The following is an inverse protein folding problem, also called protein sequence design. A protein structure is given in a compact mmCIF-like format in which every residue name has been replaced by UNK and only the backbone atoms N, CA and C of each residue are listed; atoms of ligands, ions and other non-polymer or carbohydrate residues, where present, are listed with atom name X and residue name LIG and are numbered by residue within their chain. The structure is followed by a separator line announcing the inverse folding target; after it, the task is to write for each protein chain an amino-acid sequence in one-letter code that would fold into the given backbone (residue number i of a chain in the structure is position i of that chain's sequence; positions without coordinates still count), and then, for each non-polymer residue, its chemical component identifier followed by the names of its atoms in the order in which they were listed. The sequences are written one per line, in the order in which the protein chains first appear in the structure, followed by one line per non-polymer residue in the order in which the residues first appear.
data_IF_385002407882
#
_entry.id   IF_385002407882
#
_cell.length_a   1.000
_cell.length_b   1.000
_cell.length_c   1.000
_cell.angle_alpha   90.00
_cell.angle_beta   90.00
_cell.angle_gamma   90.00
#
_symmetry.space_group_name_H-M   'P 1'
#
loop_
_entity.id
_entity.type
_entity.pdbx_description
1 polymer ?
#
# COMPACT_ATOMS: atom_id res chain seq x y z
N UNK A 1 15.35 -37.27 -25.25
CA UNK A 1 15.19 -36.60 -23.69
C UNK A 1 13.34 -36.48 -23.41
N UNK A 2 13.11 -37.02 -22.74
CA UNK A 2 11.73 -36.93 -22.13
C UNK A 2 11.67 -35.33 -21.19
N UNK A 3 11.09 -33.99 -21.35
CA UNK A 3 10.42 -33.42 -20.78
C UNK A 3 9.43 -33.87 -19.51
N UNK A 4 9.52 -32.93 -18.64
CA UNK A 4 8.16 -32.73 -17.79
C UNK A 4 7.11 -32.46 -18.10
N UNK A 5 7.63 -31.00 -18.53
CA UNK A 5 6.36 -30.19 -19.44
C UNK A 5 7.00 -29.88 -20.78
N UNK A 6 5.66 -29.34 -21.81
CA UNK A 6 5.86 -28.70 -22.58
C UNK A 6 4.53 -27.84 -23.05
N UNK A 7 5.05 -26.64 -23.07
CA UNK A 7 3.92 -25.51 -23.24
C UNK A 7 4.00 -25.15 -24.92
N UNK A 8 3.56 -25.74 -25.32
CA UNK A 8 3.49 -25.48 -26.99
C UNK A 8 2.35 -24.58 -27.95
N UNK A 9 3.17 -23.79 -28.77
CA UNK A 9 2.15 -22.97 -29.76
C UNK A 9 2.11 -21.19 -29.40
N UNK A 10 2.29 -21.23 -27.64
CA UNK A 10 2.59 -20.08 -27.42
C UNK A 10 3.37 -18.71 -27.82
N UNK A 11 2.80 -17.55 -28.22
CA UNK A 11 3.74 -16.39 -28.24
C UNK A 11 4.22 -15.66 -26.93
N UNK A 12 5.21 -16.01 -27.08
CA UNK A 12 5.95 -15.92 -25.49
C UNK A 12 6.34 -14.35 -25.58
N UNK A 13 6.27 -13.53 -24.55
CA UNK A 13 6.43 -12.00 -23.92
C UNK A 13 7.56 -12.58 -22.68
N UNK A 14 8.54 -12.44 -22.66
CA UNK A 14 9.95 -12.47 -21.99
C UNK A 14 9.74 -11.66 -20.94
N UNK A 15 9.70 -10.36 -21.17
CA UNK A 15 9.56 -9.25 -20.14
C UNK A 15 10.70 -8.72 -20.32
N UNK A 16 11.59 -8.70 -20.61
CA UNK A 16 13.18 -7.96 -21.47
C UNK A 16 13.10 -7.14 -22.58
N UNK A 17 11.49 -7.14 -22.67
CA UNK A 17 11.48 -5.56 -23.56
C UNK A 17 11.43 -5.79 -25.66
N UNK A 18 11.72 -7.46 -25.67
CA UNK A 18 11.68 -7.68 -27.20
C UNK A 18 10.23 -8.14 -27.48
N UNK A 19 9.79 -7.98 -28.58
CA UNK A 19 8.68 -8.56 -29.45
C UNK A 19 8.57 -9.85 -29.38
N UNK A 20 7.07 -9.73 -28.63
CA UNK A 20 6.16 -12.04 -28.68
C UNK A 20 7.47 -12.95 -29.62
N UNK A 21 7.36 -13.66 -29.11
CA UNK A 21 8.32 -14.44 -30.64
C UNK A 21 7.41 -15.64 -30.17
N UNK A 22 6.96 -16.31 -31.71
CA UNK A 22 6.29 -17.62 -31.54
C UNK A 22 6.97 -19.18 -31.07
N UNK A 23 7.18 -19.81 -29.67
CA UNK A 23 7.74 -20.97 -29.45
C UNK A 23 7.42 -21.65 -28.89
N UNK A 24 7.55 -22.90 -28.54
CA UNK A 24 7.55 -23.82 -27.31
C UNK A 24 8.40 -23.93 -26.33
N UNK A 25 8.09 -23.96 -25.41
CA UNK A 25 8.63 -24.09 -23.61
C UNK A 25 8.90 -25.59 -23.13
N UNK A 26 10.37 -26.15 -23.04
CA UNK A 26 10.60 -26.85 -22.59
C UNK A 26 10.73 -27.08 -20.77
N UNK A 27 10.27 -27.63 -19.85
CA UNK A 27 10.57 -27.71 -19.07
C UNK A 27 10.71 -28.92 -18.15
N UNK A 28 11.47 -29.28 -17.30
CA UNK A 28 12.30 -30.17 -16.69
C UNK A 28 12.93 -30.22 -14.80
N UNK A 29 12.20 -30.84 -14.23
CA UNK A 29 12.83 -30.66 -13.00
C UNK A 29 12.87 -28.93 -12.58
N UNK A 30 11.50 -28.04 -13.07
CA UNK A 30 10.92 -27.12 -12.40
C UNK A 30 11.43 -25.93 -13.19
N UNK A 31 12.76 -26.51 -14.32
CA UNK A 31 13.19 -24.95 -14.90
C UNK A 31 13.09 -25.21 -16.40
N UNK A 32 13.14 -23.80 -16.69
CA UNK A 32 12.83 -23.76 -18.31
C UNK A 32 13.99 -24.58 -18.72
N UNK A 33 14.38 -25.55 -19.97
CA UNK A 33 15.35 -25.98 -20.74
C UNK A 33 16.20 -25.58 -21.77
N UNK A 34 14.93 -25.09 -22.57
CA UNK A 34 14.65 -25.17 -23.80
C UNK A 34 13.45 -24.24 -24.08
N UNK A 35 13.58 -23.20 -25.20
CA UNK A 35 12.99 -22.25 -25.93
C UNK A 35 12.72 -22.39 -26.94
N UNK A 36 12.27 -23.12 -28.12
CA UNK A 36 12.05 -22.68 -29.47
C UNK A 36 11.40 -23.96 -29.81
N UNK A 37 11.70 -24.01 -31.49
CA UNK A 37 10.88 -25.61 -31.88
C UNK A 37 11.46 -26.44 -31.41
N UNK A 38 9.66 -27.39 -30.75
CA UNK A 38 9.83 -28.46 -29.73
C UNK A 38 9.02 -29.60 -30.92
N UNK A 39 9.07 -29.33 -32.26
CA UNK A 39 8.06 -30.34 -32.78
C UNK A 39 8.18 -31.99 -33.13
N UNK A 40 9.23 -32.74 -32.53
CA UNK A 40 10.39 -33.60 -32.37
C UNK A 40 10.21 -34.20 -30.61
N UNK A 41 10.02 -33.27 -29.64
CA UNK A 41 10.66 -33.59 -28.59
C UNK A 41 9.21 -34.34 -27.86
N UNK A 42 9.35 -35.05 -26.72
CA UNK A 42 8.58 -35.59 -26.05
C UNK A 42 8.46 -35.16 -24.45
N UNK A 43 7.29 -35.26 -24.08
CA UNK A 43 6.93 -34.46 -22.25
C UNK A 43 5.68 -35.83 -21.83
N UNK A 44 5.76 -35.31 -20.45
CA UNK A 44 4.83 -36.23 -19.60
C UNK A 44 3.83 -35.65 -19.92
N UNK A 45 3.65 -34.47 -19.98
CA UNK A 45 2.63 -33.72 -19.99
C UNK A 45 2.64 -32.33 -21.23
N UNK A 46 1.48 -31.96 -21.52
CA UNK A 46 1.92 -30.72 -23.19
C UNK A 46 0.58 -30.04 -22.53
N UNK A 47 0.98 -28.78 -22.43
CA UNK A 47 0.05 -27.53 -22.26
C UNK A 47 -0.18 -27.11 -23.87
N UNK A 48 -1.40 -27.00 -24.49
CA UNK A 48 -1.57 -26.22 -25.49
C UNK A 48 -1.88 -24.51 -25.55
N UNK A 49 -0.57 -23.84 -25.79
CA UNK A 49 -0.91 -22.62 -25.77
C UNK A 49 -1.12 -21.64 -26.70
N UNK A 50 -1.86 -22.57 -27.93
CA UNK A 50 -1.95 -21.99 -29.33
C UNK A 50 -3.07 -20.74 -28.66
N UNK A 51 -2.72 -19.57 -29.77
CA UNK A 51 -3.57 -18.18 -29.52
C UNK A 51 -3.44 -18.01 -28.59
N UNK A 52 -2.48 -18.02 -27.29
CA UNK A 52 -2.38 -17.55 -26.16
C UNK A 52 -1.09 -16.84 -26.06
N UNK A 53 -1.10 -15.97 -25.01
CA UNK A 53 0.32 -15.43 -24.27
C UNK A 53 0.73 -16.09 -23.37
N UNK A 54 2.34 -16.88 -23.40
CA UNK A 54 3.17 -17.18 -22.62
C UNK A 54 4.05 -15.81 -21.85
N UNK A 55 4.02 -15.72 -20.58
CA UNK A 55 4.82 -14.68 -19.96
C UNK A 55 5.24 -15.47 -18.98
N UNK A 56 6.41 -15.11 -18.15
CA UNK A 56 6.90 -14.98 -16.55
C UNK A 56 5.63 -14.83 -15.52
N UNK A 57 5.69 -15.39 -14.59
CA UNK A 57 4.26 -15.42 -13.99
C UNK A 57 4.83 -13.51 -12.81
N UNK A 58 3.61 -13.36 -13.02
CA UNK A 58 3.39 -11.79 -12.37
C UNK A 58 4.10 -11.29 -11.27
N UNK A 59 4.79 -10.54 -10.63
CA UNK A 59 5.46 -9.92 -9.35
C UNK A 59 4.58 -9.04 -9.35
N UNK A 60 4.25 -8.75 -8.10
CA UNK A 60 3.16 -7.84 -7.67
C UNK A 60 4.11 -7.18 -6.22
N UNK A 61 4.24 -6.03 -6.63
CA UNK A 61 5.37 -5.28 -6.10
C UNK A 61 4.81 -4.50 -4.93
N UNK A 62 3.79 -4.27 -4.69
CA UNK A 62 3.07 -3.71 -3.73
C UNK A 62 1.36 -4.15 -3.08
N UNK A 63 1.47 -5.32 -1.96
CA UNK A 63 0.50 -6.07 -1.26
C UNK A 63 0.75 -5.79 0.25
N UNK A 64 -0.39 -6.09 0.92
CA UNK A 64 -0.70 -6.33 2.08
C UNK A 64 -1.33 -7.31 2.42
N UNK A 65 -0.77 -8.22 2.18
CA UNK A 65 -1.20 -9.69 2.26
C UNK A 65 -0.10 -10.22 3.50
N UNK A 66 0.09 -9.62 4.41
CA UNK A 66 0.96 -10.18 5.86
C UNK A 66 0.24 -10.60 6.13
N UNK A 67 -1.10 -10.54 6.63
CA UNK A 67 -1.99 -10.62 7.50
C UNK A 67 -3.06 -12.07 6.88
N UNK A 68 -3.60 -11.96 5.90
CA UNK A 68 -4.29 -12.77 5.18
C UNK A 68 -3.68 -14.23 4.63
N UNK A 69 -2.05 -14.32 4.66
CA UNK A 69 -1.31 -15.47 4.40
C UNK A 69 -1.66 -16.67 5.61
N UNK A 70 -2.01 -15.75 6.54
CA UNK A 70 -2.21 -16.68 7.78
C UNK A 70 -3.72 -17.68 7.83
N UNK A 71 -4.26 -17.59 7.02
CA UNK A 71 -5.53 -17.92 6.65
C UNK A 71 -6.11 -18.19 5.29
N UNK A 72 -5.34 -17.78 4.37
CA UNK A 72 -5.45 -18.01 2.98
C UNK A 72 -3.93 -18.35 2.40
N UNK A 73 -3.11 -19.12 2.76
CA UNK A 73 -2.06 -19.76 2.07
C UNK A 73 -1.92 -19.57 0.68
N UNK A 74 -3.34 -19.85 -0.07
CA UNK A 74 -3.27 -19.64 -1.30
C UNK A 74 -3.43 -18.20 -1.63
N UNK A 75 -3.14 -17.43 -1.03
CA UNK A 75 -3.05 -15.49 -1.48
C UNK A 75 -4.30 -15.53 -2.67
N UNK A 76 -4.89 -16.13 -2.37
CA UNK A 76 -6.37 -15.81 -3.37
C UNK A 76 -6.66 -14.11 -3.46
N UNK A 77 -7.08 -14.10 -4.58
CA UNK A 77 -7.37 -13.43 -5.22
C UNK A 77 -5.79 -13.45 -6.78
N UNK A 78 -4.98 -12.94 -6.17
CA UNK A 78 -3.81 -12.50 -6.63
C UNK A 78 -2.79 -14.06 -7.48
N UNK A 79 -3.04 -15.01 -6.49
CA UNK A 79 -2.53 -16.34 -7.67
C UNK A 79 -3.57 -16.50 -8.49
N UNK A 80 -4.76 -16.27 -8.35
CA UNK A 80 -6.13 -16.60 -10.02
C UNK A 80 -5.48 -15.68 -10.42
N UNK A 81 -4.90 -14.73 -10.33
CA UNK A 81 -4.43 -13.55 -11.66
C UNK A 81 -3.21 -13.65 -12.37
N UNK A 82 -1.96 -15.11 -11.86
CA UNK A 82 -1.33 -15.27 -12.50
C UNK A 82 -0.06 -14.33 -11.85
N UNK A 83 -0.21 -13.57 -10.76
CA UNK A 83 0.80 -13.43 -9.70
C UNK A 83 1.69 -14.70 -9.28
N UNK A 84 3.00 -14.87 -8.89
CA UNK A 84 3.87 -15.75 -8.69
C UNK A 84 4.47 -15.45 -7.86
N UNK A 85 4.94 -14.28 -7.21
CA UNK A 85 5.95 -13.28 -6.58
C UNK A 85 4.64 -12.07 -5.98
N UNK A 86 4.84 -12.26 -4.56
CA UNK A 86 3.92 -11.21 -3.80
C UNK A 86 5.09 -10.37 -2.72
N UNK A 87 5.19 -9.25 -2.99
CA UNK A 87 5.63 -8.54 -1.66
C UNK A 87 4.94 -7.87 -0.65
N UNK A 88 5.38 -8.64 0.09
CA UNK A 88 4.71 -7.92 2.02
C UNK A 88 5.20 -6.76 2.56
N UNK A 89 4.69 -6.25 3.49
CA UNK A 89 5.46 -5.18 4.08
C UNK A 89 5.82 -4.08 4.09
N UNK A 90 5.02 -3.70 2.51
CA UNK A 90 4.37 -2.13 2.16
C UNK A 90 4.11 -1.09 3.24
N UNK A 91 4.30 -0.17 2.61
CA UNK A 91 3.95 0.98 3.38
C UNK A 91 4.21 1.47 4.71
N UNK A 92 5.43 0.70 5.49
CA UNK A 92 5.83 0.88 6.68
C UNK A 92 5.41 -0.35 7.74
N UNK A 93 4.04 -0.99 6.90
CA UNK A 93 2.95 -1.88 7.64
C UNK A 93 3.46 -3.45 7.35
N UNK A 94 4.06 -3.91 8.73
CA UNK A 94 4.27 -5.28 9.08
C UNK A 94 4.07 -5.51 10.41
N UNK A 95 4.54 -7.13 10.50
CA UNK A 95 3.98 -7.52 11.67
C UNK A 95 5.57 -8.17 12.53
N UNK A 96 6.35 -7.84 12.19
CA UNK A 96 8.02 -8.17 12.38
C UNK A 96 9.13 -6.77 11.94
N UNK A 97 10.25 -6.89 12.90
CA UNK A 97 10.67 -7.08 14.37
C UNK A 97 9.16 -7.10 15.11
N UNK A 98 8.97 -7.69 15.82
CA UNK A 98 7.48 -7.61 17.19
C UNK A 98 7.92 -8.16 18.33
N UNK A 99 8.13 -7.57 19.67
CA UNK A 99 7.90 -8.21 20.91
C UNK A 99 6.16 -8.04 21.15
N UNK A 100 6.25 -9.45 22.09
CA UNK A 100 5.12 -9.93 22.47
C UNK A 100 3.78 -9.01 22.47
N UNK A 101 4.62 -7.62 23.43
CA UNK A 101 3.90 -7.02 24.23
C UNK A 101 3.02 -5.85 22.89
N UNK A 102 3.57 -6.19 22.04
CA UNK A 102 3.31 -5.08 20.96
C UNK A 102 2.51 -6.05 19.80
N UNK A 103 2.06 -6.93 20.04
CA UNK A 103 1.47 -7.45 18.42
C UNK A 103 0.03 -7.17 18.25
N UNK A 104 -1.07 -6.63 19.85
CA UNK A 104 -2.46 -6.29 19.65
C UNK A 104 -1.95 -4.73 18.76
N UNK A 105 -0.93 -3.96 19.13
CA UNK A 105 -1.02 -2.66 18.23
C UNK A 105 -0.86 -2.65 16.94
N UNK A 106 0.27 -3.87 16.01
CA UNK A 106 0.45 -3.97 15.17
C UNK A 106 -0.77 -4.45 14.52
N UNK A 107 -1.83 -5.38 14.88
CA UNK A 107 -3.20 -5.32 14.31
C UNK A 107 -4.10 -4.70 14.03
N UNK A 108 -3.92 -4.00 15.31
CA UNK A 108 -5.06 -2.54 15.53
C UNK A 108 -4.37 -1.60 14.28
N UNK A 109 -3.21 -1.70 13.81
CA UNK A 109 -2.68 -0.55 13.35
C UNK A 109 -2.87 -1.42 11.32
N UNK A 110 -3.07 -2.36 11.12
CA UNK A 110 -3.54 -2.97 10.03
C UNK A 110 -4.94 -2.77 9.55
N UNK A 111 -5.63 -2.73 10.83
CA UNK A 111 -7.42 -2.67 10.68
C UNK A 111 -7.66 -1.41 10.34
N UNK A 112 -6.63 -0.05 10.77
CA UNK A 112 -6.86 0.91 9.86
C UNK A 112 -6.67 1.32 8.63
N UNK A 113 -5.15 0.57 7.97
CA UNK A 113 -5.03 0.78 6.71
C UNK A 113 -5.46 -0.25 6.36
N UNK A 114 -5.71 -1.16 6.19
CA UNK A 114 -6.24 -2.36 5.42
C UNK A 114 -7.83 -3.02 5.49
N UNK A 115 -8.67 -2.03 6.33
CA UNK A 115 -9.75 -2.70 6.94
C UNK A 115 -10.48 -4.11 7.27
N UNK A 116 -8.90 -4.75 7.92
CA UNK A 116 -8.90 -6.07 8.57
C UNK A 116 -9.00 -5.76 9.71
N UNK A 117 -10.17 -6.33 10.23
CA UNK A 117 -10.42 -6.63 12.02
C UNK A 117 -9.11 -7.36 12.80
N UNK A 118 -8.56 -6.54 14.03
CA UNK A 118 -7.43 -7.01 14.48
C UNK A 118 -7.68 -8.12 14.86
N UNK A 119 -9.04 -8.64 15.78
CA UNK A 119 -8.99 -9.76 16.21
C UNK A 119 -8.82 -10.96 15.18
N UNK A 120 -9.50 -10.66 13.87
CA UNK A 120 -9.54 -11.81 12.96
C UNK A 120 -8.08 -12.13 12.53
N UNK A 121 -6.88 -10.86 12.48
CA UNK A 121 -5.56 -11.10 11.98
C UNK A 121 -4.97 -11.33 13.79
N UNK A 122 -5.40 -11.49 14.80
CA UNK A 122 -4.81 -11.72 16.27
C UNK A 122 -5.05 -13.47 15.73
N UNK A 123 -6.42 -14.14 15.43
CA UNK A 123 -6.98 -15.47 15.71
C UNK A 123 -5.93 -15.72 13.97
N UNK A 124 -5.46 -14.82 13.26
CA UNK A 124 -5.14 -15.90 12.29
C UNK A 124 -3.83 -16.20 11.90
N UNK A 125 -3.11 -15.03 12.52
CA UNK A 125 -1.11 -15.75 12.36
C UNK A 125 -0.89 -16.61 13.83
N UNK A 126 -0.11 -17.42 13.75
CA UNK A 126 0.58 -17.91 14.51
C UNK A 126 1.19 -17.13 15.78
N UNK A 127 2.08 -15.72 15.41
CA UNK A 127 2.30 -15.18 16.58
C UNK A 127 3.67 -15.81 16.79
N UNK A 128 4.39 -16.20 16.67
CA UNK A 128 5.41 -17.36 17.23
C UNK A 128 6.82 -16.76 16.92
N UNK A 129 7.22 -15.39 16.35
CA UNK A 129 8.44 -14.89 16.03
C UNK A 129 8.27 -13.12 16.98
N UNK A 130 9.90 -12.97 16.92
CA UNK A 130 10.00 -11.69 17.80
C UNK A 130 10.92 -10.98 16.89
N UNK A 131 11.88 -11.23 16.08
CA UNK A 131 12.49 -11.07 14.73
C UNK A 131 11.93 -10.95 13.42
N UNK A 132 12.92 -10.54 12.64
CA UNK A 132 12.47 -10.69 11.43
C UNK A 132 12.60 -12.17 10.30
N UNK A 133 13.31 -12.43 10.59
CA UNK A 133 14.35 -13.69 10.62
C UNK A 133 12.93 -14.81 11.13
N UNK A 134 12.70 -14.87 12.18
CA UNK A 134 11.41 -15.84 12.60
C UNK A 134 9.96 -15.35 11.70
N UNK A 135 9.72 -14.42 11.33
CA UNK A 135 8.60 -14.14 11.02
C UNK A 135 8.74 -15.03 9.43
N UNK A 136 10.21 -14.98 8.96
CA UNK A 136 10.22 -15.00 7.41
C UNK A 136 9.86 -17.19 7.62
N UNK A 137 10.48 -17.06 8.28
CA UNK A 137 10.25 -18.74 8.99
C UNK A 137 8.99 -18.92 9.70
N UNK A 138 8.17 -18.65 10.10
CA UNK A 138 6.65 -18.29 10.42
C UNK A 138 5.97 -18.52 8.56
N UNK A 139 6.20 -17.85 8.20
CA UNK A 139 5.52 -17.09 6.68
C UNK A 139 6.00 -18.59 6.15
N UNK A 140 7.44 -18.69 5.94
CA UNK A 140 7.72 -20.14 5.05
C UNK A 140 6.39 -21.64 5.49
N UNK A 141 6.26 -21.94 6.65
CA UNK A 141 5.57 -23.14 7.99
C UNK A 141 4.30 -22.56 6.84
N UNK A 142 3.77 -21.58 7.03
CA UNK A 142 2.12 -21.44 6.17
C UNK A 142 2.35 -22.30 4.85
N UNK A 143 3.34 -22.40 4.00
CA UNK A 143 3.23 -22.89 2.72
C UNK A 143 2.73 -22.11 1.52
N UNK A 144 3.32 -20.85 1.57
CA UNK A 144 2.23 -19.88 0.75
C UNK A 144 2.23 -20.43 -0.74
N UNK A 145 1.18 -20.19 -1.87
CA UNK A 145 1.43 -20.70 -2.91
C UNK A 145 1.99 -19.90 -4.05
N UNK A 146 2.48 -18.46 -3.56
CA UNK A 146 3.31 -17.95 -4.18
C UNK A 146 4.89 -17.57 -3.35
N UNK A 147 5.83 -17.44 -4.17
CA UNK A 147 7.01 -16.87 -3.42
C UNK A 147 6.66 -15.44 -2.92
N UNK A 148 7.68 -15.59 -1.62
CA UNK A 148 6.92 -14.00 -0.50
C UNK A 148 8.21 -13.55 -0.70
N UNK A 149 8.40 -12.29 -0.65
CA UNK A 149 9.13 -11.40 -0.44
C UNK A 149 9.02 -10.31 0.65
N UNK A 150 9.95 -10.29 1.82
CA UNK A 150 9.51 -8.84 2.38
C UNK A 150 10.02 -7.80 2.96
N UNK A 151 10.13 -6.52 2.99
CA UNK A 151 10.31 -5.26 3.81
C UNK A 151 9.89 -5.42 5.19
N UNK A 152 10.69 -4.97 5.61
CA UNK A 152 11.01 -4.21 7.44
C UNK A 152 10.36 -3.20 7.59
N UNK A 153 9.04 -2.93 8.49
CA UNK A 153 8.75 -1.88 7.82
C UNK A 153 8.28 -1.16 9.50
N UNK A 154 8.62 0.26 8.79
CA UNK A 154 9.26 1.56 9.88
C UNK A 154 7.93 1.37 11.08
N UNK A 155 6.91 1.29 11.06
CA UNK A 155 5.70 1.34 12.08
C UNK A 155 6.12 0.08 13.20
N UNK A 156 6.22 -0.59 12.60
CA UNK A 156 6.56 -2.14 13.82
C UNK A 156 8.00 -1.78 14.66
N UNK A 157 9.18 -0.76 13.95
CA UNK A 157 10.04 -0.73 14.17
C UNK A 157 10.83 0.61 15.07
N UNK A 158 9.91 1.41 14.47
CA UNK A 158 9.72 2.80 15.31
C UNK A 158 8.70 2.20 16.57
N UNK A 159 8.00 1.84 16.64
CA UNK A 159 6.75 1.88 18.31
C UNK A 159 7.59 0.46 18.82
N UNK A 160 8.19 -0.01 18.22
CA UNK A 160 9.33 -0.93 19.22
C UNK A 160 10.27 0.03 19.95
N UNK A 161 11.17 1.25 19.42
CA UNK A 161 11.78 1.75 19.77
C UNK A 161 11.27 2.81 20.83
N UNK A 162 10.02 3.56 20.41
CA UNK A 162 9.78 4.56 20.77
C UNK A 162 8.65 4.60 21.69
N UNK A 163 7.91 3.26 21.47
CA UNK A 163 6.52 3.24 21.93
C UNK A 163 5.32 3.99 21.23
N UNK A 164 4.24 4.64 22.41
CA UNK A 164 3.10 5.10 21.80
C UNK A 164 3.46 6.42 21.73
N UNK A 165 4.70 7.13 21.96
CA UNK A 165 5.29 8.22 21.08
C UNK A 165 5.95 8.22 20.25
N UNK A 166 5.63 7.55 19.39
CA UNK A 166 6.56 7.53 17.83
C UNK A 166 4.93 7.98 16.85
N UNK A 167 3.81 8.03 17.55
CA UNK A 167 2.67 8.39 16.62
C UNK A 167 2.67 10.03 16.47
N UNK A 168 3.16 10.57 17.90
CA UNK A 168 2.91 11.78 18.16
C UNK A 168 3.41 12.95 16.87
N UNK A 169 2.97 13.92 16.30
CA UNK A 169 2.97 14.77 15.23
C UNK A 169 5.11 15.67 16.18
N UNK A 170 5.90 15.36 15.21
CA UNK A 170 7.11 16.32 15.70
C UNK A 170 7.87 15.64 16.34
N UNK A 171 7.43 14.53 17.05
CA UNK A 171 7.70 13.56 17.77
C UNK A 171 9.23 12.85 17.01
N UNK A 172 10.73 12.92 17.53
CA UNK A 172 11.70 12.45 16.79
C UNK A 172 12.39 11.56 17.88
N UNK A 173 13.68 10.62 17.55
CA UNK A 173 14.25 9.11 18.33
C UNK A 173 15.24 10.25 19.12
N UNK A 174 15.37 10.23 19.90
CA UNK A 174 16.82 10.50 20.61
C UNK A 174 18.36 9.54 20.45
N UNK A 175 18.66 9.88 20.88
CA UNK A 175 20.38 9.58 20.08
C UNK A 175 20.57 7.70 20.47
N UNK A 176 19.97 7.11 21.10
CA UNK A 176 19.98 6.05 21.87
C UNK A 176 18.70 5.08 21.18
N UNK A 177 17.45 5.58 20.77
CA UNK A 177 16.51 5.28 20.28
C UNK A 177 16.76 5.20 18.73
N UNK A 178 17.30 6.05 18.36
CA UNK A 178 17.75 5.71 16.62
C UNK A 178 18.72 4.61 16.43
N UNK A 179 19.54 5.23 17.37
CA UNK A 179 20.38 3.21 17.33
C UNK A 179 20.14 2.18 17.26
N UNK A 180 18.99 2.30 17.84
CA UNK A 180 18.08 1.04 17.93
C UNK A 180 17.18 1.09 16.86
N UNK A 181 16.89 1.60 16.31
CA UNK A 181 15.95 2.35 15.05
C UNK A 181 17.18 1.15 14.03
N UNK A 182 18.31 1.95 13.47
CA UNK A 182 19.10 1.46 12.89
C UNK A 182 19.52 -0.29 13.11
N UNK A 183 19.71 -0.12 14.10
CA UNK A 183 20.32 -1.57 14.68
C UNK A 183 19.30 -2.81 14.18
N UNK A 184 17.79 -2.52 14.24
CA UNK A 184 16.85 -3.28 14.15
C UNK A 184 16.78 -3.45 12.57
N UNK A 185 16.56 -2.78 11.61
CA UNK A 185 16.52 -2.29 10.22
C UNK A 185 17.85 -3.19 9.95
N UNK A 186 19.06 -2.70 10.55
CA UNK A 186 19.92 -3.71 9.40
C UNK A 186 19.89 -5.23 10.08
N UNK A 187 19.24 -5.51 11.42
CA UNK A 187 19.31 -6.95 11.44
C UNK A 187 18.26 -7.78 10.67
N UNK A 188 16.98 -7.26 10.60
CA UNK A 188 16.34 -7.44 9.39
C UNK A 188 16.75 -8.05 8.10
N UNK A 189 17.35 -7.10 7.74
CA UNK A 189 18.01 -7.45 6.52
C UNK A 189 18.65 -8.37 6.05
N UNK A 190 19.65 -8.44 7.43
CA UNK A 190 20.67 -9.25 7.43
C UNK A 190 20.30 -11.01 7.67
N UNK A 191 18.55 -10.76 8.37
CA UNK A 191 17.68 -12.00 8.32
C UNK A 191 16.88 -12.30 7.40
N UNK A 192 16.88 -11.37 5.95
CA UNK A 192 16.13 -11.80 4.45
C UNK A 192 15.27 -10.71 3.98
N UNK A 193 14.95 -9.72 4.99
CA UNK A 193 14.15 -8.45 4.34
C UNK A 193 15.09 -8.21 2.85
N UNK A 194 13.91 -8.25 1.71
CA UNK A 194 14.92 -7.46 0.95
C UNK A 194 15.05 -5.91 1.34
N UNK A 195 14.83 -5.40 1.70
CA UNK A 195 14.83 -3.81 1.92
C UNK A 195 13.90 -3.33 3.04
N UNK A 196 13.12 -2.25 3.10
CA UNK A 196 12.42 -1.11 4.15
C UNK A 196 11.48 -0.72 3.33
N UNK A 197 10.60 -0.66 4.14
CA UNK A 197 9.62 0.22 3.74
C UNK A 197 9.22 1.50 4.76
N UNK A 198 8.32 2.56 4.65
CA UNK A 198 7.81 3.55 4.98
C UNK A 198 6.48 3.88 4.80
N UNK A 199 5.82 4.77 5.75
CA UNK A 199 4.55 6.08 5.26
C UNK A 199 4.84 7.04 6.11
N UNK A 200 4.97 7.40 4.92
CA UNK A 200 4.77 9.52 4.80
C UNK A 200 3.51 9.68 4.99
N UNK A 201 2.73 8.83 4.39
CA UNK A 201 0.91 9.31 4.01
C UNK A 201 0.10 9.76 4.97
N UNK A 202 -0.07 11.05 4.96
CA UNK A 202 -1.17 11.82 5.96
C UNK A 202 -2.27 10.62 6.09
N UNK A 203 -3.05 9.91 5.19
CA UNK A 203 -3.92 9.24 5.49
C UNK A 203 -4.05 8.08 6.08
N UNK A 204 -2.56 7.64 6.20
CA UNK A 204 -2.41 6.22 7.27
C UNK A 204 -2.69 6.94 8.47
N UNK A 205 -3.46 6.54 9.35
CA UNK A 205 -4.00 6.88 10.41
C UNK A 205 -4.06 5.22 11.31
N UNK A 206 -3.79 5.11 13.00
CA UNK A 206 -4.10 4.50 13.41
C UNK A 206 -5.59 4.74 14.28
N UNK A 207 -6.19 3.17 15.10
CA UNK A 207 -7.55 3.47 15.54
C UNK A 207 -7.81 5.10 16.23
N UNK A 208 -7.23 5.67 17.05
CA UNK A 208 -7.30 7.07 17.48
C UNK A 208 -7.07 8.15 16.77
N UNK A 209 -6.78 8.28 15.27
CA UNK A 209 -7.03 8.96 14.44
C UNK A 209 -5.52 9.48 14.35
N UNK A 210 -4.16 9.44 14.61
CA UNK A 210 -2.74 9.64 14.68
C UNK A 210 -2.13 9.26 13.50
N UNK A 211 -1.76 9.93 12.69
CA UNK A 211 -0.84 9.00 11.54
C UNK A 211 0.23 8.04 12.57
N UNK A 212 0.35 6.89 11.19
CA UNK A 212 1.05 5.83 11.51
C UNK A 212 2.70 6.24 11.98
N UNK A 213 3.23 5.40 12.71
CA UNK A 213 4.67 5.64 13.26
C UNK A 213 5.87 5.67 11.74
N UNK A 214 6.40 6.40 11.82
CA UNK A 214 7.39 6.37 10.55
C UNK A 214 6.47 7.95 9.45
N UNK A 215 5.13 8.50 10.09
CA UNK A 215 4.75 9.44 9.05
C UNK A 215 5.84 10.93 9.80
N UNK A 216 6.08 11.16 10.92
CA UNK A 216 6.94 12.15 11.43
C UNK A 216 7.93 12.01 11.61
N UNK A 217 8.67 10.96 10.80
CA UNK A 217 10.12 10.86 10.45
C UNK A 217 10.94 12.21 9.70
N UNK A 218 11.64 12.38 10.58
CA UNK A 218 12.88 13.50 9.99
C UNK A 218 14.00 12.83 8.49
N UNK A 219 14.69 13.74 8.14
CA UNK A 219 15.75 13.56 7.26
C UNK A 219 16.62 12.36 8.34
N UNK A 220 17.29 13.08 9.45
CA UNK A 220 18.23 12.19 10.18
C UNK A 220 17.49 10.83 10.25
N UNK A 221 16.26 10.58 10.67
CA UNK A 221 15.82 8.93 11.23
C UNK A 221 15.86 8.28 9.72
N UNK A 222 15.24 9.00 8.64
CA UNK A 222 15.42 8.45 7.14
C UNK A 222 16.82 7.91 6.99
N UNK A 223 17.75 8.84 6.89
CA UNK A 223 19.15 8.40 6.50
C UNK A 223 19.94 7.56 7.61
N UNK A 224 19.66 7.51 8.62
CA UNK A 224 20.40 6.19 9.45
C UNK A 224 19.58 4.86 9.18
N UNK A 225 18.10 5.20 8.83
CA UNK A 225 17.70 3.64 8.17
C UNK A 225 18.08 3.37 6.99
N UNK A 226 18.45 4.23 6.21
CA UNK A 226 18.97 4.00 4.34
C UNK A 226 20.69 3.42 4.93
N UNK A 227 21.16 3.94 5.52
CA UNK A 227 22.40 3.04 6.18
C UNK A 227 22.69 1.98 6.77
N UNK A 228 21.26 1.80 7.39
CA UNK A 228 21.42 0.68 7.96
C UNK A 228 21.24 -0.26 6.90
N UNK A 229 20.29 -0.04 6.23
CA UNK A 229 19.75 -1.06 5.20
C UNK A 229 20.92 -1.51 3.99
N UNK A 230 21.76 -0.43 3.41
CA UNK A 230 23.48 -0.96 3.37
C UNK A 230 23.87 -1.47 3.71
N UNK A 231 23.78 -1.47 5.29
CA UNK A 231 24.89 -2.06 5.68
C UNK A 231 24.82 -3.22 6.05
N UNK A 232 23.18 -3.55 5.96
CA UNK A 232 22.64 -4.73 6.40
C UNK A 232 22.58 -6.27 4.80
N UNK A 233 22.54 -5.57 3.74
CA UNK A 233 22.31 -5.70 2.70
C UNK A 233 23.21 -5.73 1.41
N UNK A 234 23.86 -4.42 1.34
CA UNK A 234 24.82 -3.95 0.08
C UNK A 234 24.27 -3.11 -0.67
N UNK A 235 24.94 -2.92 -1.93
CA UNK A 235 24.19 -1.78 -2.37
C UNK A 235 23.09 -2.76 -3.25
N UNK A 236 21.95 -1.91 -3.69
CA UNK A 236 20.57 -2.76 -4.22
C UNK A 236 19.38 -2.96 -3.72
N UNK A 237 19.70 -3.38 -2.11
CA UNK A 237 19.02 -3.28 -1.01
C UNK A 237 17.68 -2.21 -1.27
N UNK A 238 16.27 -2.49 -1.53
CA UNK A 238 15.22 -1.69 -1.51
C UNK A 238 14.88 -0.60 -0.48
N UNK A 239 14.40 0.49 -0.63
CA UNK A 239 13.63 1.47 0.41
C UNK A 239 12.53 2.20 -0.33
N UNK A 240 11.48 1.28 0.59
CA UNK A 240 10.31 2.17 -0.28
C UNK A 240 9.26 2.53 0.41
N UNK A 241 8.45 3.76 -0.08
CA UNK A 241 8.22 4.60 0.59
C UNK A 241 6.59 5.06 -0.01
N UNK A 242 5.62 5.18 0.98
CA UNK A 242 4.29 5.49 0.81
C UNK A 242 4.84 7.54 1.34
N UNK A 243 4.42 8.10 0.26
CA UNK A 243 4.67 9.57 0.25
C UNK A 243 3.81 10.68 0.90
N UNK A 244 4.06 11.76 1.13
CA UNK A 244 3.15 13.14 1.28
C UNK A 244 3.65 14.08 -0.16
N UNK A 245 3.54 13.90 -1.24
CA UNK A 245 3.92 14.97 -2.39
C UNK A 245 3.06 15.88 -2.88
N UNK A 246 2.24 16.22 -1.73
CA UNK A 246 1.22 17.28 -1.64
C UNK A 246 1.66 18.56 -0.58
N UNK A 247 2.10 18.27 0.44
CA UNK A 247 2.55 19.06 1.68
C UNK A 247 4.40 19.10 2.30
N UNK A 248 5.06 18.07 1.46
CA UNK A 248 5.90 17.62 1.69
C UNK A 248 7.01 17.58 0.62
N UNK A 249 7.16 17.66 -0.73
CA UNK A 249 7.24 17.39 -2.08
C UNK A 249 8.74 17.28 -1.89
N UNK A 250 9.74 18.04 -1.47
CA UNK A 250 10.90 18.73 -1.51
C UNK A 250 11.71 18.50 -0.58
N UNK A 251 11.23 17.56 0.84
CA UNK A 251 11.94 16.95 1.65
C UNK A 251 11.72 14.98 0.89
N UNK A 252 10.67 14.80 0.71
CA UNK A 252 10.54 13.61 0.07
C UNK A 252 11.40 13.17 -1.06
N UNK A 253 11.76 14.58 -1.90
CA UNK A 253 12.70 14.39 -2.86
C UNK A 253 14.49 14.48 -2.41
N UNK A 254 14.30 15.29 -1.20
CA UNK A 254 15.89 14.70 -0.41
C UNK A 254 15.94 13.71 0.40
N UNK A 255 14.95 13.17 0.85
CA UNK A 255 14.78 11.96 1.55
C UNK A 255 15.27 10.62 -0.12
N UNK A 256 14.94 11.02 -1.15
CA UNK A 256 14.73 10.09 -2.41
C UNK A 256 16.59 9.96 -2.54
N UNK A 257 17.50 11.22 -2.89
CA UNK A 257 18.01 11.45 -3.16
C UNK A 257 19.42 10.99 -1.93
N UNK A 258 18.95 11.18 -0.82
CA UNK A 258 20.09 10.40 0.24
C UNK A 258 20.08 8.94 -0.18
N UNK A 259 18.83 8.44 -0.42
CA UNK A 259 18.65 6.72 -0.33
C UNK A 259 19.21 6.32 -1.58
N UNK A 260 19.16 7.03 -2.91
CA UNK A 260 20.02 6.72 -4.15
C UNK A 260 21.64 7.21 -3.90
N UNK A 261 21.69 7.94 -2.98
CA UNK A 261 23.29 8.80 -3.11
C UNK A 261 24.53 7.25 -2.04
N UNK A 262 23.29 6.77 -1.04
CA UNK A 262 23.81 5.75 -0.44
C UNK A 262 23.95 4.11 -0.98
N UNK A 263 23.53 3.94 -2.18
CA UNK A 263 23.04 3.03 -2.90
C UNK A 263 22.25 2.09 -2.55
N UNK A 264 20.77 2.79 -1.60
CA UNK A 264 19.43 1.96 -2.03
C UNK A 264 18.74 2.19 -3.01
N UNK A 265 18.42 0.69 -3.98
CA UNK A 265 17.30 1.18 -4.90
C UNK A 265 15.62 1.63 -4.43
N UNK A 266 15.24 2.39 -4.87
CA UNK A 266 14.05 3.48 -4.03
C UNK A 266 12.59 3.06 -5.45
N UNK A 267 11.47 2.60 -4.36
CA UNK A 267 10.79 2.31 -4.77
C UNK A 267 9.42 3.20 -3.97
N UNK A 268 8.50 3.88 -4.82
CA UNK A 268 7.57 4.92 -3.89
C UNK A 268 6.53 4.86 -4.47
N UNK A 269 5.24 4.55 -3.94
CA UNK A 269 3.66 4.53 -3.81
C UNK A 269 3.54 6.01 -3.81
N UNK A 270 2.65 6.85 -5.08
CA UNK A 270 2.58 8.04 -5.35
C UNK A 270 2.15 8.29 -6.90
N UNK A 271 0.74 8.62 -7.28
CA UNK A 271 0.66 9.80 -8.62
C UNK A 271 1.96 10.49 -8.64
N UNK A 272 2.41 10.53 -9.67
CA UNK A 272 3.21 11.69 -10.89
C UNK A 272 2.13 12.71 -11.25
N UNK A 273 1.03 12.58 -11.43
CA UNK A 273 -0.21 13.49 -11.81
C UNK A 273 -0.75 14.60 -10.99
N UNK A 274 -0.39 14.79 -9.37
CA UNK A 274 -1.08 15.82 -8.62
C UNK A 274 -0.24 17.17 -8.53
N UNK A 275 0.50 17.43 -8.82
CA UNK A 275 1.38 18.25 -8.85
C UNK A 275 1.08 19.62 -9.58
N UNK A 276 -0.14 19.90 -9.98
CA UNK A 276 -0.30 21.02 -11.69
C UNK A 276 0.44 21.09 -12.67
N UNK A 277 0.49 22.42 -13.31
CA UNK A 277 1.02 21.92 -15.09
C UNK A 277 2.62 22.24 -14.39
N UNK A 278 3.94 22.02 -14.74
CA UNK A 278 5.15 21.49 -14.77
C UNK A 278 5.35 20.30 -13.84
N UNK A 279 4.52 19.85 -13.18
CA UNK A 279 4.72 18.89 -11.86
C UNK A 279 5.67 17.49 -12.74
N UNK A 280 4.87 16.96 -13.95
CA UNK A 280 5.29 15.80 -14.68
C UNK A 280 6.66 16.10 -15.27
N UNK A 281 6.70 17.47 -15.57
CA UNK A 281 8.21 17.70 -16.38
C UNK A 281 8.93 17.86 -15.13
N UNK A 282 8.94 17.84 -13.63
CA UNK A 282 9.94 18.24 -12.36
C UNK A 282 10.10 16.56 -12.49
N UNK A 283 9.29 15.64 -12.17
CA UNK A 283 9.20 14.17 -11.74
C UNK A 283 10.35 13.64 -12.90
N UNK A 284 9.94 13.96 -14.55
CA UNK A 284 10.40 13.30 -15.49
C UNK A 284 11.96 14.09 -15.10
N UNK A 285 12.64 15.19 -14.90
CA UNK A 285 14.22 15.45 -14.37
C UNK A 285 14.83 14.74 -13.08
N UNK A 286 13.66 15.11 -12.33
CA UNK A 286 14.43 13.98 -10.93
C UNK A 286 14.46 12.92 -11.50
N UNK A 287 13.48 11.86 -12.37
CA UNK A 287 14.05 10.45 -12.59
C UNK A 287 15.23 10.61 -13.27
N UNK A 288 15.19 11.31 -14.43
CA UNK A 288 16.81 10.99 -15.35
C UNK A 288 17.66 11.25 -14.35
N UNK A 289 17.99 12.61 -13.40
CA UNK A 289 18.67 12.70 -12.63
C UNK A 289 19.44 11.65 -11.33
N UNK A 290 17.86 11.02 -11.00
CA UNK A 290 18.33 9.60 -9.99
C UNK A 290 18.69 8.40 -10.58
N UNK A 291 18.44 8.00 -12.27
CA UNK A 291 18.81 6.90 -12.77
C UNK A 291 20.14 6.47 -13.41
N UNK A 292 21.03 7.74 -13.01
CA UNK A 292 21.99 7.72 -13.61
C UNK A 292 23.29 7.34 -12.78
N UNK A 293 24.41 6.64 -13.32
CA UNK A 293 26.06 6.14 -12.97
C UNK A 293 25.29 5.20 -12.00
N UNK A 294 24.08 3.88 -11.80
CA UNK A 294 24.22 3.01 -11.95
C UNK A 294 22.41 3.26 -10.40
N UNK A 295 22.69 4.30 -10.60
CA UNK A 295 21.35 4.16 -9.00
C UNK A 295 20.04 3.84 -9.96
N UNK A 296 18.99 3.53 -8.93
CA UNK A 296 17.82 2.98 -9.43
C UNK A 296 16.39 3.92 -8.58
N UNK A 297 15.48 4.82 -8.98
CA UNK A 297 14.56 5.00 -8.48
C UNK A 297 13.10 4.49 -9.73
N UNK A 298 12.42 4.33 -8.38
CA UNK A 298 10.70 4.10 -9.55
C UNK A 298 9.86 4.09 -8.45
N UNK A 299 8.70 4.87 -9.59
CA UNK A 299 7.33 4.77 -8.86
C UNK A 299 6.62 3.50 -8.88
N UNK A 300 5.52 3.56 -8.41
CA UNK A 300 4.55 2.19 -8.16
C UNK A 300 3.24 3.29 -8.57
N UNK A 301 2.62 2.43 -9.74
CA UNK A 301 1.05 2.92 -10.21
C UNK A 301 0.64 1.73 -10.10
N UNK A 302 -0.83 2.38 -9.70
CA UNK A 302 -1.69 1.35 -9.60
C UNK A 302 -2.01 0.59 -10.92
N UNK A 303 -2.57 -0.15 -11.37
CA UNK A 303 -2.93 -1.04 -12.74
C UNK A 303 -4.59 -1.02 -12.55
N UNK A 304 -5.22 -0.32 -11.90
CA UNK A 304 -6.54 -0.01 -11.94
C UNK A 304 -6.97 0.97 -10.94
N UNK A 305 -8.30 1.55 -11.36
CA UNK A 305 -8.39 2.76 -10.64
C UNK A 305 -8.56 2.82 -9.14
N UNK A 306 -8.25 3.37 -8.47
CA UNK A 306 -8.19 3.21 -6.69
C UNK A 306 -8.87 4.36 -6.00
N UNK A 307 -9.97 4.37 -5.13
CA UNK A 307 -10.89 5.38 -4.66
C UNK A 307 -11.07 4.73 -3.28
N UNK A 308 -11.66 5.79 -2.77
CA UNK A 308 -12.27 5.86 -0.87
C UNK A 308 -13.38 5.70 -1.22
N UNK A 309 -14.21 5.22 0.11
CA UNK A 309 -15.91 5.33 -0.41
C UNK A 309 -15.67 5.90 1.08
N UNK A 310 -16.59 7.38 1.33
CA UNK A 310 -16.97 7.89 2.57
C UNK A 310 -18.85 7.90 2.20
N UNK A 311 -18.92 7.52 3.63
CA UNK A 311 -20.36 7.71 4.30
C UNK A 311 -20.28 7.42 5.54
N UNK A 312 -21.74 7.69 6.45
CA UNK A 312 -21.86 7.30 7.79
C UNK A 312 -21.28 5.82 8.28
N UNK A 313 -21.41 4.81 7.19
CA UNK A 313 -20.39 3.45 7.28
C UNK A 313 -18.91 3.30 7.58
N UNK A 314 -18.20 4.31 6.96
CA UNK A 314 -16.85 4.20 6.96
C UNK A 314 -16.62 5.38 7.34
N UNK A 315 -16.09 6.34 6.35
CA UNK A 315 -15.10 7.22 7.03
C UNK A 315 -16.14 8.57 6.24
N UNK A 316 -15.58 9.93 7.37
CA UNK A 316 -16.42 10.77 6.72
C UNK A 316 -14.84 11.73 6.27
N UNK A 317 -15.06 12.97 5.49
CA UNK A 317 -13.88 13.47 5.21
C UNK A 317 -13.46 14.64 6.64
N UNK A 318 -14.56 14.80 7.01
CA UNK A 318 -14.31 16.12 7.76
C UNK A 318 -13.90 15.90 9.39
N UNK A 319 -13.92 14.34 10.04
CA UNK A 319 -13.48 13.94 11.75
C UNK A 319 -12.33 14.24 11.62
N UNK A 320 -11.52 14.64 10.73
CA UNK A 320 -10.00 15.23 11.42
C UNK A 320 -9.95 16.49 12.00
N UNK A 321 -10.88 17.36 11.37
CA UNK A 321 -11.11 18.67 11.70
C UNK A 321 -12.63 19.38 12.14
N UNK A 322 -12.78 18.50 12.19
CA UNK A 322 -14.31 18.74 12.90
C UNK A 322 -15.10 17.93 14.50
N UNK A 323 -15.17 18.36 14.98
CA UNK A 323 -15.60 17.74 16.19
C UNK A 323 -16.64 17.26 16.27
N UNK A 324 -17.74 18.23 15.42
CA UNK A 324 -19.26 17.48 15.49
C UNK A 324 -19.58 16.35 14.71
N UNK A 325 -18.35 16.30 13.68
CA UNK A 325 -18.14 15.22 12.96
C UNK A 325 -17.93 13.80 13.17
N UNK A 326 -16.80 14.45 13.95
CA UNK A 326 -16.37 12.86 15.55
C UNK A 326 -17.34 12.36 16.03
N UNK A 327 -18.48 13.23 16.84
CA UNK A 327 -19.14 12.97 17.77
C UNK A 327 -20.27 12.24 17.23
N UNK A 328 -20.83 12.44 15.49
CA UNK A 328 -21.65 11.73 14.62
C UNK A 328 -21.02 10.32 14.36
N UNK A 329 -19.45 10.29 14.00
CA UNK A 329 -19.39 9.25 13.38
C UNK A 329 -19.00 8.05 14.97
N UNK A 330 -18.87 8.81 16.08
CA UNK A 330 -18.58 7.67 17.17
C UNK A 330 -20.37 7.05 17.76
N UNK A 331 -21.07 7.74 17.13
CA UNK A 331 -22.22 6.61 17.49
C UNK A 331 -22.34 5.46 17.41
N UNK A 332 -22.99 4.67 18.15
CA UNK A 332 -23.10 3.01 18.22
C UNK A 332 -23.63 2.41 16.92
N UNK A 333 -24.15 2.97 16.18
CA UNK A 333 -25.13 2.64 14.95
C UNK A 333 -25.05 3.54 13.85
N UNK A 334 -25.84 2.74 12.37
CA UNK A 334 -25.93 3.33 11.46
C UNK A 334 -27.36 4.52 11.54
N UNK A 335 -28.09 3.85 12.22
CA UNK A 335 -29.73 4.52 12.65
C UNK A 335 -29.27 5.63 13.68
N UNK A 336 -28.42 5.64 14.83
CA UNK A 336 -28.43 6.65 15.25
C UNK A 336 -27.65 7.73 14.42
N UNK A 337 -26.52 7.40 14.04
CA UNK A 337 -25.80 8.74 12.95
C UNK A 337 -26.97 9.15 12.02
N UNK A 338 -27.79 8.63 11.41
CA UNK A 338 -29.00 8.39 10.74
C UNK A 338 -29.85 9.71 11.39
N UNK A 339 -30.30 9.37 12.62
CA UNK A 339 -31.56 9.92 13.08
C UNK A 339 -30.74 11.16 13.53
N UNK A 340 -29.48 11.41 13.72
CA UNK A 340 -29.04 12.58 14.23
C UNK A 340 -28.53 13.75 12.89
N UNK A 341 -28.32 13.04 11.90
CA UNK A 341 -27.95 13.85 10.85
C UNK A 341 -29.94 14.49 10.26
N UNK A 342 -30.63 13.98 10.83
CA UNK A 342 -32.22 14.19 10.23
C UNK A 342 -32.75 15.37 11.50
N UNK A 343 -31.97 15.34 12.59
CA UNK A 343 -32.30 16.45 13.32
C UNK A 343 -31.67 17.99 13.16
N UNK A 344 -32.52 18.84 12.54
CA UNK A 344 -31.76 20.02 11.91
C UNK A 344 -31.02 20.85 12.71
N UNK A 345 -31.35 20.92 14.00
CA UNK A 345 -29.97 21.85 14.27
C UNK A 345 -28.49 21.02 14.66
N UNK A 346 -27.91 19.99 14.62
CA UNK A 346 -27.20 18.85 14.37
C UNK A 346 -26.73 18.80 13.14
N UNK A 347 -27.61 18.66 11.94
CA UNK A 347 -27.48 18.92 10.89
C UNK A 347 -26.23 20.32 10.31
N UNK A 348 -27.15 21.27 10.96
CA UNK A 348 -26.60 22.95 10.48
C UNK A 348 -25.12 22.80 10.97
N UNK A 349 -25.03 22.55 12.50
CA UNK A 349 -23.68 21.94 12.81
C UNK A 349 -22.35 21.74 11.71
N UNK A 350 -23.29 20.32 11.46
CA UNK A 350 -22.24 19.42 10.89
C UNK A 350 -22.16 20.12 9.46
N UNK A 351 -23.01 20.71 8.86
CA UNK A 351 -22.57 21.62 7.62
C UNK A 351 -21.80 23.08 7.87
N UNK A 352 -21.56 23.62 8.66
CA UNK A 352 -21.22 24.93 9.21
C UNK A 352 -19.51 24.20 9.50
N UNK A 353 -19.22 23.54 10.05
CA UNK A 353 -18.26 22.69 10.33
C UNK A 353 -17.35 21.94 9.21
N UNK A 354 -18.08 21.39 8.82
CA UNK A 354 -17.57 20.39 7.47
C UNK A 354 -17.21 21.69 6.45
N UNK A 355 -17.96 22.89 6.10
CA UNK A 355 -17.44 24.32 5.38
C UNK A 355 -16.37 24.71 6.00
N UNK A 356 -15.98 25.22 6.90
CA UNK A 356 -15.17 25.71 7.86
C UNK A 356 -13.59 24.91 7.78
N UNK A 357 -13.95 23.82 7.62
CA UNK A 357 -12.99 22.49 7.74
C UNK A 357 -12.22 22.86 6.44
N UNK A 358 -12.78 23.38 5.33
CA UNK A 358 -12.35 23.36 3.67
C UNK A 358 -11.55 22.18 3.29
N UNK A 359 -12.46 20.95 3.79
CA UNK A 359 -12.06 19.92 3.21
C UNK A 359 -12.43 19.48 1.82
N UNK A 360 -13.97 19.74 1.55
CA UNK A 360 -14.32 19.74 0.51
C UNK A 360 -13.93 20.27 -0.81
N UNK A 361 -13.08 21.33 -0.44
CA UNK A 361 -12.75 22.71 -1.35
C UNK A 361 -11.49 21.73 -2.76
N UNK A 362 -11.18 20.92 -2.38
CA UNK A 362 -10.01 19.86 -3.20
C UNK A 362 -10.97 17.98 -3.67
N UNK A 363 -11.57 17.79 -2.56
CA UNK A 363 -12.51 16.64 -2.40
C UNK A 363 -13.36 16.46 -3.36
N UNK A 364 -14.39 17.62 -3.49
CA UNK A 364 -15.48 17.67 -4.06
C UNK A 364 -15.91 17.87 -6.10
N UNK A 365 -14.73 17.47 -6.55
CA UNK A 365 -14.18 17.34 -7.87
C UNK A 365 -14.35 16.02 -8.76
N UNK A 366 -13.83 15.29 -7.02
CA UNK A 366 -13.03 13.77 -7.34
C UNK A 366 -14.28 12.74 -6.87
N UNK A 367 -14.75 13.49 -5.76
CA UNK A 367 -16.51 12.22 -5.69
C UNK A 367 -17.58 12.50 -6.50
N UNK A 368 -17.99 11.09 -6.47
CA UNK A 368 -19.22 11.03 -7.23
C UNK A 368 -20.25 10.01 -6.31
N UNK A 369 -21.42 10.30 -6.44
CA UNK A 369 -22.08 9.42 -5.98
C UNK A 369 -22.08 7.90 -6.21
N UNK A 370 -21.53 6.91 -5.62
CA UNK A 370 -21.84 5.54 -5.30
C UNK A 370 -23.14 4.64 -6.00
N UNK A 371 -24.19 4.88 -5.82
CA UNK A 371 -25.58 4.43 -5.41
C UNK A 371 -25.82 4.27 -4.43
N UNK A 372 -26.36 3.09 -4.48
CA UNK A 372 -26.41 2.43 -2.75
C UNK A 372 -25.98 1.25 -3.14
N UNK A 373 -25.98 -0.12 -1.79
CA UNK A 373 -25.70 -1.52 -1.36
C UNK A 373 -26.18 -2.26 -2.91
N UNK A 374 -27.36 -2.37 -2.83
CA UNK A 374 -28.08 -3.38 -4.21
C UNK A 374 -27.75 -2.28 -5.52
N UNK A 375 -27.18 -1.34 -5.81
CA UNK A 375 -27.72 -0.87 -7.17
C UNK A 375 -26.06 0.04 -7.23
N UNK A 376 -25.00 -0.45 -6.96
CA UNK A 376 -23.64 0.44 -6.87
C UNK A 376 -23.79 1.11 -8.15
N UNK A 377 -23.09 2.30 -8.12
CA UNK A 377 -22.96 2.62 -10.07
C UNK A 377 -21.35 3.13 -9.69
N UNK A 378 -20.68 2.10 -10.48
CA UNK A 378 -19.27 2.39 -10.84
C UNK A 378 -19.18 3.39 -12.33
N UNK A 379 -19.85 3.60 -13.02
CA UNK A 379 -19.55 4.69 -13.94
C UNK A 379 -19.32 5.78 -14.06
N UNK A 380 -18.46 6.56 -13.05
CA UNK A 380 -17.62 7.60 -12.59
C UNK A 380 -17.93 8.63 -13.68
N UNK A 381 -16.98 8.27 -15.07
CA UNK A 381 -16.82 9.13 -16.26
C UNK A 381 -18.00 9.60 -16.42
N UNK A 382 -19.65 9.30 -16.60
CA UNK A 382 -20.64 9.60 -16.97
C UNK A 382 -21.80 10.37 -15.73
N UNK A 383 -20.89 10.27 -14.47
CA UNK A 383 -21.96 10.56 -13.70
C UNK A 383 -20.95 12.09 -13.43
N UNK A 384 -22.49 13.17 -12.54
CA UNK A 384 -21.36 14.66 -12.65
C UNK A 384 -21.18 14.46 -10.85
N UNK A 385 -19.99 14.81 -10.89
CA UNK A 385 -19.28 15.29 -9.47
C UNK A 385 -19.82 15.61 -8.99
N UNK A 386 -19.55 15.63 -7.29
CA UNK A 386 -20.12 16.39 -5.94
C UNK A 386 -20.27 17.73 -6.49
N UNK A 387 -18.95 18.45 -6.87
CA UNK A 387 -18.60 19.76 -7.13
C UNK A 387 -20.02 20.24 -8.23
N UNK A 388 -20.03 19.58 -9.34
CA UNK A 388 -21.02 20.11 -10.11
C UNK A 388 -22.51 19.87 -10.05
N UNK A 389 -22.97 18.70 -9.02
CA UNK A 389 -23.99 18.58 -8.34
C UNK A 389 -24.79 19.92 -7.66
N UNK A 390 -23.40 20.30 -6.64
CA UNK A 390 -24.16 21.27 -6.17
C UNK A 390 -23.36 22.55 -6.71
N UNK A 391 -23.21 23.09 -7.84
CA UNK A 391 -23.25 24.14 -8.82
C UNK A 391 -24.65 24.33 -9.44
N UNK A 392 -24.74 23.30 -9.68
CA UNK A 392 -26.55 22.96 -10.31
C UNK A 392 -27.62 23.07 -9.14
N UNK A 393 -27.32 22.52 -8.03
CA UNK A 393 -27.90 22.73 -7.13
C UNK A 393 -28.29 24.25 -6.26
N UNK A 394 -26.82 24.96 -7.07
CA UNK A 394 -26.74 26.45 -5.80
C UNK A 394 -26.53 25.99 -4.12
N UNK A 395 -25.97 24.91 -3.96
CA UNK A 395 -25.08 24.71 -2.48
C UNK A 395 -23.88 24.75 -2.67
N UNK A 396 -23.55 24.50 -1.53
CA UNK A 396 -22.41 24.55 -0.83
C UNK A 396 -22.08 22.67 -1.27
N UNK A 397 -21.48 22.34 -1.83
CA UNK A 397 -20.66 20.75 -2.12
C UNK A 397 -20.63 20.29 -0.31
N UNK A 398 -20.62 20.77 0.82
CA UNK A 398 -20.68 20.21 1.80
C UNK A 398 -22.51 19.76 1.72
N UNK A 399 -23.09 20.80 2.24
CA UNK A 399 -24.58 21.00 1.97
C UNK A 399 -25.37 19.59 1.45
N UNK A 400 -24.93 19.63 -0.14
CA UNK A 400 -25.35 18.50 -1.24
C UNK A 400 -24.78 16.94 -1.01
N UNK A 401 -23.21 17.05 -0.03
CA UNK A 401 -23.24 15.44 0.72
C UNK A 401 -23.92 15.33 1.67
N UNK A 402 -24.60 15.87 2.29
CA UNK A 402 -25.13 16.03 3.17
C UNK A 402 -26.47 15.78 3.15
N UNK A 403 -27.12 15.96 2.38
CA UNK A 403 -28.17 15.60 1.77
C UNK A 403 -28.58 14.24 0.82
N UNK A 404 -26.80 13.89 0.13
CA UNK A 404 -27.09 12.47 -0.42
C UNK A 404 -27.13 11.64 0.71
N UNK A 405 -26.12 12.01 1.91
CA UNK A 405 -26.09 11.18 3.09
C UNK A 405 -27.53 10.47 3.84
N UNK A 406 -28.53 11.88 3.75
CA UNK A 406 -29.53 11.58 4.10
C UNK A 406 -30.50 10.38 2.90
N UNK A 407 -30.42 10.95 2.31
CA UNK A 407 -31.22 10.05 0.82
C UNK A 407 -30.41 9.12 0.77
N UNK A 408 -29.58 8.15 0.43
CA UNK A 408 -29.24 7.31 1.11
C UNK A 408 -28.87 6.11 2.25
N UNK A 409 -29.88 6.88 3.31
CA UNK A 409 -29.78 6.55 4.84
C UNK A 409 -28.05 6.04 5.00
N UNK A 410 -27.10 6.81 4.55
CA UNK A 410 -25.92 6.90 5.16
C UNK A 410 -24.68 6.68 4.04
#
# INVERSE_FOLDING_TARGET
MEYDLIIAGGSIIDGSGADATRADIAISGGRIQRIGDLSGATAKDTLDASGKIVTPGFVDLHTHLDAQIGWDPLMSSSSYHGVTTAMIGNCGVTFAPCSPKNRRYLAELMESVEDIAADAIMDGLPWNWTSYGEYLDSVQSLQPALNVVGLAGHSAIRYEAMGDRSMDEGAQPDDRELEHIAQMVKQSVEEGAVGFSTSRFLLHTVPDGRCTPGTWADLRETKAIQEAIVAGGGHGALFQSANDMQTRFETELEMFRDATDLGCQVLFSGGTGAQGDGGVARWEAFFEEQNTGGKRLASICHTRPSGAFFGLAQLSPFTKKSAAWRDLMALPSMSARVDALKNATTRAKLIAEGIASGDMKHLAAMLHPFGNEQTPDLDFERQASLLQLAASAGKDPVEVYVDRLLASEG
#
